data_IF_861849713011
#
_entry.id   IF_861849713011
#
_cell.length_a   1.000
_cell.length_b   1.000
_cell.length_c   1.000
_cell.angle_alpha   90.00
_cell.angle_beta   90.00
_cell.angle_gamma   90.00
#
_symmetry.space_group_name_H-M   'P 1'
#
loop_
_entity.id
_entity.type
_entity.pdbx_description
1 polymer ?
#
# COMPACT_ATOMS: atom_id res chain seq x y z
N UNK A 1 13.52 -11.53 -25.49
CA UNK A 1 13.03 -11.38 -25.28
C UNK A 1 12.98 -10.65 -25.35
N UNK A 2 12.74 -11.31 -25.26
CA UNK A 2 12.45 -10.83 -25.07
C UNK A 2 12.33 -10.19 -24.57
N UNK A 3 12.62 -10.20 -23.71
CA UNK A 3 12.59 -9.55 -23.42
C UNK A 3 12.55 -9.43 -22.17
N UNK A 4 13.08 -9.04 -22.46
CA UNK A 4 13.25 -8.40 -22.14
C UNK A 4 13.02 -8.81 -20.90
N UNK A 5 13.43 -7.96 -20.85
CA UNK A 5 13.15 -7.76 -20.33
C UNK A 5 12.89 -7.16 -19.73
N UNK A 6 13.06 -6.97 -19.90
CA UNK A 6 12.40 -6.50 -19.53
C UNK A 6 12.03 -6.15 -18.88
N UNK A 7 12.60 -6.34 -19.11
CA UNK A 7 11.92 -6.32 -18.47
C UNK A 7 11.73 -5.77 -17.99
N UNK A 8 11.57 -5.59 -17.50
CA UNK A 8 11.05 -5.89 -17.33
C UNK A 8 10.49 -5.77 -16.49
N UNK A 9 10.83 -6.52 -17.04
CA UNK A 9 10.67 -6.46 -16.59
C UNK A 9 9.90 -7.04 -15.91
N UNK A 10 10.50 -6.83 -16.07
CA UNK A 10 9.65 -7.94 -15.93
C UNK A 10 9.16 -8.45 -14.82
N UNK A 11 9.26 -8.15 -14.09
CA UNK A 11 8.71 -9.04 -13.28
C UNK A 11 7.85 -9.34 -13.36
N UNK A 12 8.22 -10.34 -13.45
CA UNK A 12 6.96 -11.34 -13.99
C UNK A 12 5.68 -11.53 -13.23
N UNK A 13 4.99 -11.59 -13.68
CA UNK A 13 3.70 -11.21 -12.71
C UNK A 13 3.51 -12.97 -12.20
N UNK A 14 4.47 -13.72 -12.39
CA UNK A 14 4.68 -14.50 -12.03
C UNK A 14 4.92 -14.58 -10.26
N UNK A 15 5.67 -13.50 -10.28
CA UNK A 15 6.44 -13.47 -8.64
C UNK A 15 4.89 -13.39 -7.63
N UNK A 16 4.54 -14.62 -6.64
CA UNK A 16 3.70 -14.20 -5.97
C UNK A 16 3.71 -12.95 -4.95
N UNK A 17 5.05 -12.07 -4.64
CA UNK A 17 4.81 -11.42 -3.73
C UNK A 17 5.01 -10.05 -4.29
N UNK A 18 4.78 -9.57 -5.86
CA UNK A 18 4.83 -8.75 -6.62
C UNK A 18 3.34 -7.45 -6.26
N UNK A 19 3.77 -6.60 -5.98
CA UNK A 19 2.69 -5.79 -5.09
C UNK A 19 2.30 -4.36 -6.29
N UNK A 20 1.12 -4.37 -6.70
CA UNK A 20 0.64 -3.54 -7.39
C UNK A 20 0.90 -1.71 -6.98
N UNK A 21 0.76 -1.22 -7.66
CA UNK A 21 0.48 0.56 -6.79
C UNK A 21 -0.51 1.03 -6.25
N UNK A 22 -1.79 0.29 -6.62
CA UNK A 22 -2.97 0.16 -6.17
C UNK A 22 -3.27 -0.56 -4.90
N UNK A 23 -2.32 -1.82 -5.13
CA UNK A 23 -2.40 -2.46 -3.84
C UNK A 23 -1.53 -1.42 -2.98
N UNK A 24 -0.53 -1.02 -2.83
CA UNK A 24 0.59 -0.19 -2.15
C UNK A 24 -0.64 1.03 -1.53
N UNK A 25 -1.09 1.55 -2.33
CA UNK A 25 -2.55 2.61 -2.10
C UNK A 25 -3.22 2.47 -1.16
N UNK A 26 -3.74 0.73 -1.65
CA UNK A 26 -5.08 0.74 -0.39
C UNK A 26 -4.49 0.05 0.37
N UNK A 27 -2.99 -0.03 0.78
CA UNK A 27 -2.33 -0.75 2.42
C UNK A 27 -2.21 0.39 3.37
N UNK A 28 -1.43 1.33 2.50
CA UNK A 28 -1.37 2.90 2.78
C UNK A 28 -2.87 3.42 3.79
N UNK A 29 -3.31 2.98 2.79
CA UNK A 29 -5.12 3.88 3.23
C UNK A 29 -5.60 2.97 4.33
N UNK A 30 -5.40 1.50 4.48
CA UNK A 30 -5.95 0.78 5.54
C UNK A 30 -5.20 1.09 6.59
N UNK A 31 -4.03 1.09 6.59
CA UNK A 31 -3.50 1.81 7.66
C UNK A 31 -3.78 2.77 8.60
N UNK A 32 -3.69 3.86 7.54
CA UNK A 32 -3.79 4.96 8.18
C UNK A 32 -5.59 5.15 8.47
N UNK A 33 -6.30 4.59 7.91
CA UNK A 33 -7.55 4.91 8.16
C UNK A 33 -7.90 3.46 9.78
N UNK A 34 -7.28 2.60 10.37
CA UNK A 34 -6.97 2.05 11.47
C UNK A 34 -6.27 2.64 12.79
N UNK A 35 -5.43 3.51 12.13
CA UNK A 35 -4.81 4.42 13.16
C UNK A 35 -5.40 5.90 13.61
N UNK A 36 -6.43 6.27 12.45
CA UNK A 36 -7.11 7.32 12.75
C UNK A 36 -8.59 7.13 11.62
N UNK A 37 -9.61 6.61 12.71
CA UNK A 37 -10.73 6.52 12.00
C UNK A 37 -11.47 7.43 11.63
N UNK A 38 -10.87 8.78 12.41
CA UNK A 38 -11.97 9.93 12.21
C UNK A 38 -11.64 10.58 11.28
N UNK A 39 -10.15 10.03 10.29
CA UNK A 39 -9.34 11.13 9.19
C UNK A 39 -10.85 11.34 8.38
N UNK A 40 -10.38 12.52 7.54
CA UNK A 40 -11.13 12.98 6.23
C UNK A 40 -10.61 12.47 5.15
N UNK A 41 -11.27 12.43 3.99
CA UNK A 41 -10.95 12.31 2.48
C UNK A 41 -9.62 13.43 2.32
N UNK A 42 -10.11 14.79 2.81
CA UNK A 42 -9.17 15.45 2.28
C UNK A 42 -7.78 15.46 3.47
N UNK A 43 -7.35 15.19 4.31
CA UNK A 43 -6.72 14.75 5.12
C UNK A 43 -5.84 13.48 4.54
N UNK A 44 -7.11 13.01 4.33
CA UNK A 44 -6.05 11.34 3.65
C UNK A 44 -5.76 11.44 2.48
N UNK A 45 -6.15 12.56 1.65
CA UNK A 45 -5.67 12.64 0.54
C UNK A 45 -4.02 13.86 0.65
N UNK A 46 -3.88 14.14 1.70
CA UNK A 46 -2.80 15.12 2.09
C UNK A 46 -1.73 13.86 2.25
N UNK A 47 -2.16 13.00 3.17
CA UNK A 47 -1.42 12.44 3.94
C UNK A 47 -1.12 10.93 2.44
N UNK A 48 -1.55 11.00 1.86
CA UNK A 48 -1.23 9.93 0.54
C UNK A 48 -0.43 10.67 -0.43
N UNK A 49 -0.61 11.82 -0.35
CA UNK A 49 0.11 12.75 -1.43
C UNK A 49 -0.61 12.71 -2.94
N UNK A 50 -2.07 12.44 -2.57
CA UNK A 50 -2.41 12.78 -4.21
C UNK A 50 -3.58 13.40 -3.76
N UNK A 51 -4.46 13.78 -5.40
CA UNK A 51 -5.74 14.57 -5.11
C UNK A 51 -7.08 14.09 -4.64
N UNK A 52 -7.80 15.26 -4.11
CA UNK A 52 -9.04 14.50 -3.43
C UNK A 52 -10.11 13.39 -4.38
N UNK A 53 -9.64 13.64 -5.56
CA UNK A 53 -10.30 13.04 -6.41
C UNK A 53 -9.99 11.22 -6.47
N UNK A 54 -8.34 11.65 -6.56
CA UNK A 54 -7.66 10.30 -6.53
C UNK A 54 -8.42 9.45 -5.56
N UNK A 55 -8.75 10.28 -3.83
CA UNK A 55 -8.33 9.31 -2.88
C UNK A 55 -9.85 8.82 -2.80
N UNK A 56 -10.79 9.62 -3.09
CA UNK A 56 -12.29 8.97 -2.79
C UNK A 56 -12.47 7.97 -3.96
N UNK A 57 -11.37 7.79 -5.12
CA UNK A 57 -11.38 6.79 -6.05
C UNK A 57 -11.04 5.52 -5.40
N UNK A 58 -10.11 5.70 -4.39
CA UNK A 58 -9.98 4.75 -3.96
C UNK A 58 -10.17 4.31 -3.09
N UNK A 59 -10.77 5.23 -1.87
CA UNK A 59 -11.98 4.54 -1.05
C UNK A 59 -13.11 4.06 -1.77
N UNK A 60 -13.39 4.62 -2.59
CA UNK A 60 -15.07 3.72 -3.05
C UNK A 60 -14.57 2.23 -3.22
N UNK A 61 -13.41 2.31 -4.03
CA UNK A 61 -12.88 0.68 -4.24
C UNK A 61 -12.91 -0.17 -3.16
N UNK A 62 -12.20 0.48 -2.18
CA UNK A 62 -12.57 -0.41 -0.54
C UNK A 62 -13.41 -0.37 -0.20
N UNK A 63 -14.77 0.77 -0.20
CA UNK A 63 -15.77 0.14 0.48
C UNK A 63 -16.71 -0.67 -0.34
N UNK A 64 -16.58 -1.14 -1.98
CA UNK A 64 -17.23 -1.93 -2.66
C UNK A 64 -16.15 -3.29 -2.62
N UNK A 65 -14.91 -3.31 -1.97
CA UNK A 65 -14.28 -4.67 -1.34
C UNK A 65 -14.92 -4.89 -0.37
N UNK A 66 -15.14 -4.47 0.64
CA UNK A 66 -15.79 -4.92 2.01
C UNK A 66 -14.82 -4.14 2.85
N UNK A 67 -13.47 -3.99 2.60
CA UNK A 67 -12.59 -3.85 3.49
C UNK A 67 -12.51 -3.12 4.42
N UNK A 68 -13.47 -1.61 4.23
CA UNK A 68 -13.75 -0.70 5.18
C UNK A 68 -15.86 -0.44 5.21
N UNK A 69 -16.13 0.27 6.27
CA UNK A 69 -16.72 0.88 5.74
C UNK A 69 -17.09 2.23 6.16
N UNK A 70 -18.27 2.78 5.71
CA UNK A 70 -18.49 4.31 5.94
C UNK A 70 -19.04 4.33 7.58
N UNK A 71 -18.31 5.75 8.32
CA UNK A 71 -19.05 5.47 9.70
C UNK A 71 -19.86 6.47 9.85
N UNK A 72 -20.95 6.31 11.13
CA UNK A 72 -21.90 6.94 10.95
C UNK A 72 -21.75 8.18 12.10
N UNK A 73 -21.00 9.16 11.58
CA UNK A 73 -20.47 9.97 13.35
C UNK A 73 -21.60 11.53 12.71
N UNK A 74 -22.97 11.32 12.12
CA UNK A 74 -23.80 12.04 11.77
C UNK A 74 -24.46 11.83 13.24
N UNK A 75 -24.46 10.88 13.86
CA UNK A 75 -25.52 10.65 14.80
C UNK A 75 -24.46 11.45 15.91
N UNK A 76 -24.76 12.21 16.15
CA UNK A 76 -24.47 12.59 17.43
C UNK A 76 -23.88 13.29 17.74
N UNK A 77 -24.27 13.17 19.21
CA UNK A 77 -23.30 13.90 20.02
C UNK A 77 -22.44 12.64 20.59
N UNK A 78 -22.14 11.97 20.01
CA UNK A 78 -21.12 10.77 19.74
C UNK A 78 -19.94 11.54 20.17
N UNK A 79 -19.23 10.77 20.76
CA UNK A 79 -17.54 11.36 20.45
C UNK A 79 -17.42 10.33 19.82
N UNK A 80 -17.85 9.80 19.55
CA UNK A 80 -16.62 8.99 18.52
C UNK A 80 -17.21 9.26 17.47
N UNK A 81 -16.15 10.09 16.60
CA UNK A 81 -16.79 10.14 15.24
C UNK A 81 -15.91 9.12 14.36
N UNK A 82 -16.22 8.75 13.64
CA UNK A 82 -15.58 7.95 12.54
C UNK A 82 -15.82 8.15 11.42
N UNK A 83 -14.84 8.01 10.45
CA UNK A 83 -15.52 8.60 8.45
C UNK A 83 -15.61 7.08 8.39
N UNK A 84 -14.04 6.07 8.80
CA UNK A 84 -14.42 4.84 8.18
C UNK A 84 -13.90 3.95 9.06
N UNK A 85 -14.49 3.00 9.13
CA UNK A 85 -14.08 1.67 9.92
C UNK A 85 -13.27 0.60 9.40
N UNK A 86 -12.52 -0.22 9.38
CA UNK A 86 -12.12 -1.80 9.05
C UNK A 86 -12.58 -2.85 9.40
N UNK A 87 -13.26 -3.58 8.49
CA UNK A 87 -13.92 -4.62 8.95
C UNK A 87 -13.14 -5.58 8.74
N UNK A 88 -13.62 -7.06 9.33
CA UNK A 88 -12.71 -8.20 9.15
C UNK A 88 -12.11 -8.57 8.18
N UNK A 89 -12.77 -8.86 6.85
CA UNK A 89 -11.95 -8.43 5.81
C UNK A 89 -11.16 -7.42 5.52
N UNK A 90 -11.16 -6.62 5.93
CA UNK A 90 -10.44 -5.31 5.78
C UNK A 90 -8.76 -5.79 6.64
N UNK A 91 -9.11 -5.92 7.88
CA UNK A 91 -7.78 -6.26 8.83
C UNK A 91 -6.96 -7.31 7.94
N UNK A 92 -7.84 -8.21 7.62
CA UNK A 92 -7.25 -9.82 6.58
C UNK A 92 -6.52 -9.16 5.46
N UNK A 93 -6.87 -8.41 4.82
CA UNK A 93 -6.62 -7.34 3.74
C UNK A 93 -5.34 -6.74 3.75
N UNK A 94 -5.53 -6.44 5.21
CA UNK A 94 -3.96 -5.13 5.47
C UNK A 94 -2.92 -6.51 6.23
N UNK A 95 -3.17 -7.28 6.66
CA UNK A 95 -2.28 -8.47 6.59
C UNK A 95 -1.47 -8.87 5.81
N UNK A 96 -3.10 -9.46 4.47
CA UNK A 96 -1.98 -10.02 3.65
C UNK A 96 -1.37 -8.79 2.20
N UNK A 97 -1.70 -7.94 2.72
CA UNK A 97 -1.18 -7.19 1.57
C UNK A 97 0.23 -6.57 2.39
N UNK A 98 0.27 -6.50 3.27
CA UNK A 98 1.75 -6.22 4.23
C UNK A 98 2.31 -7.23 4.00
N UNK A 99 2.29 -8.45 4.43
CA UNK A 99 3.00 -9.49 3.96
C UNK A 99 3.77 -9.59 2.56
N UNK A 100 2.79 -8.89 1.54
CA UNK A 100 3.64 -8.77 0.27
C UNK A 100 4.65 -7.81 -0.09
N UNK A 101 4.05 -6.55 0.66
CA UNK A 101 4.53 -5.67 0.59
C UNK A 101 6.53 -5.75 1.46
N UNK A 102 6.28 -6.63 2.32
CA UNK A 102 7.54 -6.83 2.84
C UNK A 102 8.25 -8.00 2.14
N UNK A 103 7.72 -8.95 1.22
CA UNK A 103 8.36 -10.13 1.00
C UNK A 103 9.47 -9.09 -0.05
N UNK A 104 8.35 -7.89 -0.86
CA UNK A 104 8.78 -7.27 -2.21
C UNK A 104 10.37 -6.30 -1.58
N UNK A 105 9.96 -6.07 -0.05
CA UNK A 105 11.47 -5.15 0.13
C UNK A 105 11.99 -5.61 0.65
N UNK A 106 12.00 -7.34 1.03
CA UNK A 106 13.37 -8.19 1.54
C UNK A 106 14.03 -8.15 -0.12
N UNK A 107 13.18 -8.61 -0.82
CA UNK A 107 14.30 -8.78 -2.55
C UNK A 107 14.88 -7.54 -2.90
N UNK A 108 14.15 -6.51 -2.53
CA UNK A 108 15.14 -4.83 -2.95
C UNK A 108 16.03 -5.06 -1.77
N UNK A 109 15.95 -5.28 -0.69
CA UNK A 109 16.97 -5.41 0.04
C UNK A 109 18.17 -6.36 -0.34
N UNK A 110 17.62 -7.25 -0.53
CA UNK A 110 18.75 -7.98 -1.32
C UNK A 110 19.37 -7.75 -2.85
N UNK A 111 18.53 -7.40 -3.60
CA UNK A 111 19.35 -6.78 -4.81
C UNK A 111 20.43 -5.56 -4.46
N UNK A 112 19.71 -4.94 -3.26
CA UNK A 112 20.61 -3.35 -3.04
C UNK A 112 22.19 -3.91 -2.42
N UNK A 113 22.14 -4.67 -1.28
CA UNK A 113 23.37 -5.99 -1.05
C UNK A 113 24.40 -6.08 -2.20
N UNK A 114 23.46 -6.89 -2.99
CA UNK A 114 24.71 -7.47 -3.93
C UNK A 114 24.80 -5.95 -4.83
N UNK A 115 24.62 -5.31 -5.26
CA UNK A 115 24.78 -4.29 -5.57
C UNK A 115 26.05 -2.96 -5.30
N UNK A 116 25.61 -3.18 -3.87
CA UNK A 116 27.26 -2.40 -3.15
C UNK A 116 28.13 -3.49 -2.99
N UNK A 117 28.16 -4.68 -2.66
CA UNK A 117 29.36 -5.33 -3.06
C UNK A 117 29.69 -5.33 -4.10
N UNK A 118 29.09 -5.21 -5.17
CA UNK A 118 29.87 -5.37 -6.46
C UNK A 118 30.67 -3.85 -6.44
N UNK A 119 29.76 -3.39 -6.53
CA UNK A 119 30.52 -1.87 -6.34
C UNK A 119 31.81 -1.44 -5.33
N UNK A 120 31.51 -1.91 -3.96
CA UNK A 120 32.94 -2.67 -3.40
C UNK A 120 34.21 -2.72 -4.01
N UNK A 121 34.06 -4.49 -4.76
CA UNK A 121 34.70 -4.75 -5.49
C UNK A 121 35.64 -4.16 -6.36
N UNK A 122 34.29 -3.02 -7.36
CA UNK A 122 35.23 -2.24 -8.22
C UNK A 122 35.95 -1.66 -7.98
N UNK A 123 35.65 -1.23 -6.50
CA UNK A 123 36.75 0.19 -6.02
C UNK A 123 37.92 -0.80 -5.55
N UNK A 124 37.60 -1.80 -4.81
CA UNK A 124 39.06 -2.58 -4.41
C UNK A 124 39.95 -2.66 -5.66
N UNK A 125 39.53 -3.28 -6.93
CA UNK A 125 40.35 -3.20 -8.08
C UNK A 125 41.24 -2.38 -8.48
N UNK A 126 40.65 -0.93 -8.18
CA UNK A 126 41.25 0.23 -8.66
C UNK A 126 42.50 0.55 -7.45
#
# INVERSE_FOLDING_TARGET
>A
MKGTFGHGGSVPAACPNFMTPAEQAHLRILKIVEAEPEISQRQLAERLGVSLGKTNYLIKALLAKGYIKAGNFLTSDEKHKYAYLLTPEGIAAKIRLTRNFLARKEQEYLALRAEIKAMRAELEQT
#
